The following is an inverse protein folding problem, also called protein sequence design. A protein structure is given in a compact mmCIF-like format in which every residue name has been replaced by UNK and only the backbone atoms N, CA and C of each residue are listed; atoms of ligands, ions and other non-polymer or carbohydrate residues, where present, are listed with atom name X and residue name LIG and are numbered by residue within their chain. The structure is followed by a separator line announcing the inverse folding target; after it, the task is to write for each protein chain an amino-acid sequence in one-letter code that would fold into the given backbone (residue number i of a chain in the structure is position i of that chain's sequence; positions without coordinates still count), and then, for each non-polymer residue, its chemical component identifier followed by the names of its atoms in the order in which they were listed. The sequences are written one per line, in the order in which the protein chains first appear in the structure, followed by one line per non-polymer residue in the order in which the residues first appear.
data_IF_358856490256
#
_entry.id   IF_358856490256
#
_cell.length_a   1.000
_cell.length_b   1.000
_cell.length_c   1.000
_cell.angle_alpha   90.00
_cell.angle_beta   90.00
_cell.angle_gamma   90.00
#
_symmetry.space_group_name_H-M   'P 1'
#
loop_
_entity.id
_entity.type
_entity.pdbx_description
1 polymer ?
#
# COMPACT_ATOMS: atom_id res chain seq x y z
N UNK A 1 -7.95 -8.47 21.76
CA UNK A 1 -8.31 -10.03 20.95
C UNK A 1 -8.13 -10.68 21.77
N UNK A 2 -8.70 -11.43 22.43
CA UNK A 2 -8.72 -12.69 23.24
C UNK A 2 -9.18 -13.89 21.95
N UNK A 3 -8.10 -14.49 21.87
CA UNK A 3 -8.40 -15.94 21.09
C UNK A 3 -9.71 -17.05 21.86
N UNK A 4 -10.18 -17.41 20.17
CA UNK A 4 -11.50 -17.97 21.18
C UNK A 4 -11.18 -19.27 22.14
N UNK A 5 -12.03 -19.27 23.08
CA UNK A 5 -11.80 -19.97 24.42
C UNK A 5 -11.76 -21.88 23.69
N UNK A 6 -11.11 -22.46 24.37
CA UNK A 6 -10.87 -24.33 23.98
C UNK A 6 -12.79 -24.83 23.66
N UNK A 7 -13.80 -24.33 24.52
CA UNK A 7 -14.81 -24.69 24.44
C UNK A 7 -15.98 -24.07 23.64
N UNK A 8 -15.77 -22.73 23.11
CA UNK A 8 -16.28 -22.72 21.66
C UNK A 8 -15.49 -23.15 20.64
N UNK A 9 -13.97 -23.69 20.56
CA UNK A 9 -13.40 -24.42 19.47
C UNK A 9 -14.06 -25.68 19.22
N UNK A 10 -14.00 -26.63 20.48
CA UNK A 10 -14.79 -27.80 20.25
C UNK A 10 -15.82 -27.61 20.03
N UNK A 11 -17.20 -26.65 20.33
CA UNK A 11 -18.70 -26.46 19.86
C UNK A 11 -18.82 -26.01 18.29
N UNK A 12 -17.76 -25.17 17.75
CA UNK A 12 -18.18 -24.87 16.71
C UNK A 12 -16.92 -24.74 15.33
N UNK A 13 -15.60 -25.11 15.86
CA UNK A 13 -14.82 -24.84 14.84
C UNK A 13 -14.08 -26.30 14.39
N UNK A 14 -14.00 -27.40 15.65
CA UNK A 14 -13.59 -28.87 15.27
C UNK A 14 -14.65 -29.57 14.54
N UNK A 15 -16.05 -29.32 14.44
CA UNK A 15 -17.18 -30.10 13.29
C UNK A 15 -16.29 -29.75 11.94
N UNK A 16 -16.26 -28.82 11.71
CA UNK A 16 -15.63 -27.96 10.40
C UNK A 16 -14.67 -28.62 9.96
N UNK A 17 -13.42 -28.52 10.50
CA UNK A 17 -12.10 -28.85 10.40
C UNK A 17 -12.58 -30.41 10.38
N UNK A 18 -12.67 -31.17 11.31
CA UNK A 18 -13.38 -32.84 11.00
C UNK A 18 -13.69 -32.88 9.78
N UNK A 19 -14.72 -32.28 9.05
CA UNK A 19 -15.46 -32.72 7.74
C UNK A 19 -14.82 -32.07 6.98
N UNK A 20 -14.38 -31.20 6.76
CA UNK A 20 -13.82 -30.50 5.70
C UNK A 20 -12.29 -30.28 5.27
N UNK A 21 -11.41 -30.47 6.61
CA UNK A 21 -9.79 -30.63 6.52
C UNK A 21 -8.91 -31.60 6.66
N UNK A 22 -9.53 -32.10 8.03
CA UNK A 22 -8.68 -33.64 8.25
C UNK A 22 -8.49 -34.37 6.82
N UNK A 23 -9.07 -34.33 6.07
CA UNK A 23 -8.86 -35.32 4.66
C UNK A 23 -7.33 -35.11 4.17
N UNK A 24 -6.86 -33.88 4.46
CA UNK A 24 -5.61 -33.81 3.57
C UNK A 24 -4.73 -33.10 4.92
N UNK A 25 -5.64 -32.48 5.97
CA UNK A 25 -4.24 -31.86 7.15
C UNK A 25 -4.61 -32.32 8.72
N UNK A 26 -4.88 -34.07 8.02
CA UNK A 26 -4.74 -34.95 9.40
C UNK A 26 -3.62 -35.02 9.93
N UNK A 27 -1.96 -34.78 9.70
CA UNK A 27 -0.99 -35.18 10.14
C UNK A 27 -0.58 -35.75 9.07
N UNK A 28 -0.93 -36.76 7.99
CA UNK A 28 -0.18 -37.54 7.68
C UNK A 28 0.61 -37.11 6.10
N UNK A 29 0.76 -36.23 6.39
CA UNK A 29 1.61 -34.90 4.73
C UNK A 29 2.78 -33.99 5.49
N UNK A 30 3.62 -34.05 5.85
CA UNK A 30 4.81 -33.41 6.68
C UNK A 30 4.57 -32.14 5.99
N UNK A 31 4.29 -32.42 4.55
CA UNK A 31 4.67 -30.68 3.87
C UNK A 31 3.35 -29.74 3.72
N UNK A 32 2.24 -30.23 4.43
CA UNK A 32 1.14 -29.48 5.12
C UNK A 32 0.81 -28.68 6.18
N UNK A 33 0.47 -28.12 6.75
CA UNK A 33 -0.14 -27.80 8.37
C UNK A 33 -0.24 -28.86 8.42
N UNK A 34 -0.53 -29.31 10.16
CA UNK A 34 -1.34 -30.27 10.60
C UNK A 34 -2.01 -29.20 10.94
N UNK A 35 -3.70 -29.63 11.03
CA UNK A 35 -5.15 -29.07 11.60
C UNK A 35 -5.69 -30.16 12.85
N UNK A 36 -5.18 -31.03 12.93
CA UNK A 36 -5.86 -32.18 13.83
C UNK A 36 -5.22 -31.54 15.30
N UNK A 37 -6.91 -31.28 16.19
CA UNK A 37 -6.63 -31.25 17.37
C UNK A 37 -6.46 -29.25 17.73
N UNK A 38 -6.94 -29.00 18.38
CA UNK A 38 -7.17 -27.35 19.05
C UNK A 38 -5.67 -26.79 18.94
N UNK A 39 -4.56 -27.58 19.95
CA UNK A 39 -2.83 -26.97 19.82
C UNK A 39 -2.24 -27.17 18.36
N UNK A 40 -2.51 -27.46 17.39
CA UNK A 40 -2.17 -27.63 16.33
C UNK A 40 -2.52 -26.62 15.58
N UNK A 41 -3.57 -26.05 15.55
CA UNK A 41 -4.71 -24.85 14.73
C UNK A 41 -4.02 -23.95 15.63
N UNK A 42 -3.98 -24.03 16.81
CA UNK A 42 -3.88 -22.81 17.59
C UNK A 42 -1.96 -22.13 17.04
N UNK A 43 -1.52 -22.88 16.64
CA UNK A 43 0.07 -22.82 16.16
C UNK A 43 -0.07 -21.88 14.70
N UNK A 44 -1.30 -22.30 14.13
CA UNK A 44 -1.33 -21.55 12.28
C UNK A 44 -2.46 -20.52 12.74
N UNK A 45 -2.86 -20.77 13.85
CA UNK A 45 -4.30 -19.37 13.74
C UNK A 45 -3.59 -18.02 14.86
N UNK A 46 -2.20 -18.08 15.39
CA UNK A 46 -1.93 -16.84 15.62
C UNK A 46 -2.23 -15.91 15.45
N UNK A 47 -2.51 -14.73 15.91
CA UNK A 47 -3.17 -13.53 16.35
C UNK A 47 -1.96 -12.92 15.73
N UNK A 48 -2.38 -12.51 14.17
CA UNK A 48 -1.47 -11.65 13.41
C UNK A 48 -1.07 -10.30 13.71
N UNK A 49 0.30 -10.08 14.61
CA UNK A 49 0.36 -9.05 14.96
C UNK A 49 1.19 -7.85 14.35
N UNK A 50 1.22 -8.12 13.02
CA UNK A 50 2.02 -7.33 11.88
C UNK A 50 3.54 -7.69 12.11
N UNK A 51 3.85 -7.05 11.06
CA UNK A 51 5.57 -7.32 10.89
C UNK A 51 6.25 -6.80 11.57
N UNK A 52 7.58 -7.64 12.16
CA UNK A 52 8.33 -7.36 12.57
C UNK A 52 9.15 -5.17 12.75
N UNK A 53 9.67 -5.21 13.27
CA UNK A 53 10.74 -3.78 13.23
C UNK A 53 11.57 -3.95 12.26
N UNK A 54 12.16 -5.08 12.45
CA UNK A 54 13.24 -4.96 11.88
C UNK A 54 12.80 -5.37 10.03
N UNK A 55 11.59 -5.96 9.55
CA UNK A 55 10.90 -5.98 8.53
C UNK A 55 10.88 -4.67 8.00
N UNK A 56 10.43 -3.94 8.83
CA UNK A 56 9.83 -2.94 8.67
C UNK A 56 10.65 -1.42 8.45
N UNK A 57 11.64 -1.80 9.01
CA UNK A 57 12.86 -0.90 8.65
C UNK A 57 13.44 -1.00 7.75
N UNK A 58 13.53 -2.04 7.00
CA UNK A 58 13.85 -3.59 6.12
C UNK A 58 13.04 -2.57 4.51
N UNK A 59 12.02 -2.60 4.85
CA UNK A 59 10.89 -2.59 3.54
C UNK A 59 10.51 -0.74 3.67
N UNK A 60 10.37 0.17 4.63
CA UNK A 60 10.49 1.43 4.61
C UNK A 60 11.59 1.32 3.82
N UNK A 61 13.04 1.16 4.23
CA UNK A 61 14.28 1.77 3.17
C UNK A 61 14.28 1.36 2.01
N UNK A 62 13.68 0.30 1.20
CA UNK A 62 13.28 0.19 -0.20
C UNK A 62 12.24 1.04 -0.72
N UNK A 63 11.16 1.10 0.21
CA UNK A 63 10.14 1.79 -0.63
C UNK A 63 10.64 3.56 -0.49
N UNK A 64 11.43 4.48 0.72
CA UNK A 64 11.68 5.32 0.33
C UNK A 64 12.36 5.42 -0.49
N UNK A 65 13.55 4.93 -0.77
CA UNK A 65 14.66 4.95 -1.98
C UNK A 65 14.00 4.46 -2.91
N UNK A 66 13.50 3.59 -3.36
CA UNK A 66 13.08 3.17 -4.83
C UNK A 66 11.77 3.89 -5.15
N UNK A 67 10.72 4.16 -4.64
CA UNK A 67 9.49 4.84 -5.11
C UNK A 67 10.08 6.49 -5.01
N UNK A 68 11.11 7.12 -4.14
CA UNK A 68 10.92 8.82 -4.10
C UNK A 68 11.87 8.50 -5.73
N UNK A 69 12.31 7.87 -6.38
CA UNK A 69 13.46 7.76 -7.91
C UNK A 69 12.20 7.88 -8.51
N UNK A 70 11.07 6.91 -8.78
CA UNK A 70 9.92 6.96 -9.59
C UNK A 70 9.51 7.95 -9.55
N UNK A 71 9.27 8.85 -8.42
CA UNK A 71 8.41 10.03 -8.09
C UNK A 71 9.22 11.03 -9.20
N UNK A 72 10.33 10.89 -8.46
CA UNK A 72 11.42 11.84 -8.96
C UNK A 72 11.41 12.15 -10.68
N UNK A 73 11.51 10.59 -11.54
CA UNK A 73 11.69 10.97 -12.97
C UNK A 73 9.95 11.35 -13.35
N UNK A 74 9.12 10.43 -12.63
CA UNK A 74 7.60 11.31 -12.80
C UNK A 74 7.11 12.78 -13.03
N UNK A 75 8.21 13.66 -12.28
CA UNK A 75 7.83 14.90 -11.43
C UNK A 75 8.63 15.90 -12.65
N UNK A 76 10.09 15.30 -12.96
CA UNK A 76 10.93 15.70 -13.76
C UNK A 76 9.92 15.80 -15.44
N UNK A 77 9.38 14.31 -15.36
CA UNK A 77 8.75 14.38 -16.85
C UNK A 77 7.67 15.69 -16.98
N UNK A 78 6.74 15.26 -15.96
CA UNK A 78 5.47 16.24 -15.72
C UNK A 78 5.53 17.46 -15.72
N UNK A 79 6.86 18.12 -15.20
CA UNK A 79 7.69 19.42 -15.15
C UNK A 79 7.44 20.47 -16.28
N UNK A 80 7.94 19.53 -17.38
CA UNK A 80 7.61 19.99 -19.01
C UNK A 80 6.40 19.57 -19.55
N UNK A 81 5.23 19.07 -18.91
CA UNK A 81 4.02 19.32 -19.12
C UNK A 81 3.71 20.38 -19.22
N UNK A 82 2.61 20.91 -20.25
CA UNK A 82 1.51 22.47 -20.02
C UNK A 82 0.54 21.97 -19.09
N UNK A 83 0.47 22.96 -17.69
CA UNK A 83 -0.45 22.74 -16.62
C UNK A 83 -0.20 24.40 -16.01
N UNK A 84 -1.36 24.52 -16.27
CA UNK A 84 -1.60 25.92 -15.40
C UNK A 84 -2.63 25.76 -14.74
N UNK A 85 -2.73 26.44 -13.31
CA UNK A 85 -1.87 27.51 -12.76
C UNK A 85 -0.30 27.13 -12.39
N UNK A 86 0.89 27.46 -11.92
CA UNK A 86 2.16 27.39 -11.74
C UNK A 86 2.26 26.16 -10.54
N UNK A 87 1.52 27.21 -9.57
CA UNK A 87 1.46 26.51 -7.74
C UNK A 87 0.72 25.03 -8.18
N UNK A 88 -0.33 24.80 -9.32
CA UNK A 88 -0.85 23.32 -9.38
C UNK A 88 -0.09 22.35 -9.45
N UNK A 89 0.59 22.86 -10.82
CA UNK A 89 1.48 22.19 -11.16
C UNK A 89 3.06 21.64 -9.62
N UNK A 90 3.06 22.57 -9.11
CA UNK A 90 4.21 22.53 -7.95
C UNK A 90 3.98 21.59 -6.97
N UNK A 91 2.22 21.98 -6.50
CA UNK A 91 1.80 21.01 -5.77
C UNK A 91 1.64 19.15 -6.07
N UNK A 92 0.78 19.27 -7.04
CA UNK A 92 1.35 17.85 -7.89
C UNK A 92 2.45 17.46 -7.88
N UNK A 93 3.70 17.94 -7.65
CA UNK A 93 4.66 17.37 -8.10
C UNK A 93 4.96 17.07 -6.36
N UNK A 94 5.23 18.04 -5.81
CA UNK A 94 5.56 17.65 -4.66
C UNK A 94 4.02 16.74 -3.80
N UNK A 95 3.30 16.47 -3.88
CA UNK A 95 2.12 15.48 -3.11
C UNK A 95 2.72 14.54 -3.27
N UNK A 96 3.03 13.91 -3.87
CA UNK A 96 3.58 12.22 -4.36
C UNK A 96 4.71 11.75 -2.51
N UNK A 97 5.34 13.04 -3.13
CA UNK A 97 6.55 12.94 -1.82
C UNK A 97 6.42 13.49 -0.15
N UNK A 98 5.19 14.03 -0.09
CA UNK A 98 4.76 14.43 1.25
C UNK A 98 3.85 13.13 1.57
N UNK A 99 2.98 11.91 0.87
CA UNK A 99 2.53 11.22 0.55
C UNK A 99 3.12 9.85 0.83
N UNK A 100 4.04 9.65 0.43
CA UNK A 100 4.96 8.29 0.72
C UNK A 100 5.44 8.52 2.55
N UNK A 101 6.19 9.67 2.77
CA UNK A 101 6.66 10.13 4.33
C UNK A 101 5.35 9.52 5.11
N UNK A 102 4.29 10.36 5.36
CA UNK A 102 3.10 9.81 5.62
C UNK A 102 2.60 8.50 5.60
N UNK A 103 3.10 7.88 4.80
CA UNK A 103 2.30 6.62 4.63
C UNK A 103 3.09 5.44 5.27
N UNK A 104 4.81 5.68 4.89
CA UNK A 104 5.51 5.22 5.78
C UNK A 104 5.55 5.19 7.47
N UNK A 105 5.69 6.37 7.45
CA UNK A 105 5.45 7.06 8.70
C UNK A 105 4.38 5.81 10.05
N UNK A 106 3.39 6.20 8.84
CA UNK A 106 2.08 5.58 10.07
C UNK A 106 2.11 3.75 9.67
N UNK A 107 3.10 3.53 9.18
CA UNK A 107 3.09 1.80 9.11
C UNK A 107 3.93 1.81 10.58
N UNK A 108 4.37 2.94 11.10
CA UNK A 108 4.67 2.78 12.13
C UNK A 108 4.09 3.00 13.77
N UNK A 109 3.31 3.74 12.98
CA UNK A 109 2.06 4.39 13.98
C UNK A 109 1.29 3.23 13.77
N UNK A 110 0.28 2.53 13.55
CA UNK A 110 -0.19 1.55 13.71
C UNK A 110 0.28 0.56 14.40
N UNK A 111 0.99 0.13 14.77
CA UNK A 111 1.69 -0.79 15.74
C UNK A 111 1.49 0.22 17.24
N UNK A 112 1.20 1.64 17.21
CA UNK A 112 0.62 2.05 18.59
C UNK A 112 -1.18 2.34 18.92
N UNK A 113 -1.49 2.27 17.71
CA UNK A 113 -2.53 2.73 17.14
C UNK A 113 -3.00 2.10 15.73
N UNK A 114 -3.94 1.59 15.63
CA UNK A 114 -4.68 0.82 14.53
C UNK A 114 -5.46 1.83 13.47
N UNK A 115 -6.20 2.81 14.11
CA UNK A 115 -6.54 3.71 13.42
C UNK A 115 -6.04 4.40 12.84
N UNK A 116 -4.37 4.07 12.72
CA UNK A 116 -3.84 5.13 11.67
C UNK A 116 -3.10 3.80 10.13
N UNK A 117 -4.31 2.75 10.26
CA UNK A 117 -4.56 2.26 9.35
C UNK A 117 -5.37 3.02 8.09
N UNK A 118 -5.64 3.83 8.25
CA UNK A 118 -6.60 5.09 7.27
C UNK A 118 -5.63 6.38 6.85
N UNK A 119 -4.56 6.08 7.66
CA UNK A 119 -3.26 7.32 6.82
C UNK A 119 -2.35 6.14 6.34
N UNK A 120 -2.63 4.95 5.95
CA UNK A 120 -1.61 4.39 5.06
C UNK A 120 -2.64 4.10 3.58
N UNK A 121 -4.04 4.52 4.02
CA UNK A 121 -4.84 3.87 2.85
C UNK A 121 -5.10 4.84 2.16
N UNK A 122 -5.21 6.05 2.75
CA UNK A 122 -5.59 7.89 2.73
C UNK A 122 -4.00 8.47 1.44
N UNK A 123 -2.84 8.43 2.49
CA UNK A 123 -1.60 8.70 2.05
C UNK A 123 -1.21 7.36 0.44
N UNK A 124 -1.36 6.34 0.70
CA UNK A 124 -0.93 5.29 -0.83
C UNK A 124 -2.13 5.80 -1.68
N UNK A 125 -3.53 5.93 -1.63
CA UNK A 125 -4.60 6.54 -2.92
C UNK A 125 -3.93 8.20 -2.92
N UNK A 126 -3.81 9.26 -2.37
CA UNK A 126 -3.23 10.32 -2.82
C UNK A 126 -1.54 10.15 -3.78
N UNK A 127 -1.08 9.10 -3.36
CA UNK A 127 0.56 8.87 -3.79
C UNK A 127 0.12 7.95 -5.13
N UNK A 128 -0.86 7.55 -5.16
CA UNK A 128 -1.20 7.12 -6.22
C UNK A 128 -2.11 7.72 -7.50
N UNK A 129 -2.95 8.35 -7.02
CA UNK A 129 -4.04 9.33 -7.77
C UNK A 129 -2.70 10.52 -8.19
N UNK A 130 -1.94 11.02 -7.37
CA UNK A 130 -0.70 11.91 -8.15
C UNK A 130 -0.40 11.32 -9.35
N UNK A 131 0.28 10.29 -8.93
CA UNK A 131 1.11 9.40 -10.08
C UNK A 131 0.76 9.50 -11.18
N UNK A 132 -0.46 8.59 -11.52
CA UNK A 132 -1.57 8.85 -12.04
C UNK A 132 -2.05 9.64 -13.01
N UNK A 133 -2.28 11.10 -12.43
CA UNK A 133 -2.38 12.12 -13.24
C UNK A 133 -0.94 12.81 -13.89
N UNK A 134 -0.25 12.74 -13.07
CA UNK A 134 1.14 13.34 -13.61
C UNK A 134 1.60 12.39 -14.90
N UNK A 135 0.81 11.00 -15.05
CA UNK A 135 1.48 10.33 -16.05
C UNK A 135 0.55 10.33 -17.04
N UNK A 136 -0.76 10.30 -16.67
CA UNK A 136 -1.76 10.29 -17.85
C UNK A 136 -1.59 11.73 -18.92
N UNK A 137 -1.37 12.76 -17.65
CA UNK A 137 -1.11 14.08 -18.38
C UNK A 137 0.11 14.65 -19.44
N UNK A 138 1.25 13.68 -19.18
CA UNK A 138 2.42 13.16 -19.79
C UNK A 138 2.27 12.91 -20.66
N UNK A 139 1.62 12.01 -20.44
CA UNK A 139 1.89 10.92 -21.86
C UNK A 139 0.37 11.66 -22.87
N UNK A 140 -0.25 12.05 -22.71
CA UNK A 140 -1.44 12.84 -23.64
C UNK A 140 -1.01 13.96 -24.06
N UNK A 141 0.03 14.70 -23.31
CA UNK A 141 0.57 15.92 -24.16
C UNK A 141 1.66 15.66 -25.13
N UNK A 142 2.37 14.49 -25.15
CA UNK A 142 3.49 13.91 -25.85
C UNK A 142 2.68 13.52 -26.51
N UNK A 143 1.80 12.34 -27.10
CA UNK A 143 1.49 11.95 -28.08
C UNK A 143 0.26 12.53 -29.15
N UNK A 144 -1.24 13.51 -28.21
CA UNK A 144 -1.94 14.00 -28.84
C UNK A 144 -2.05 15.81 -29.00
N UNK A 145 -0.94 16.37 -28.31
CA UNK A 145 -1.39 17.63 -28.00
C UNK A 145 -0.91 18.41 -28.77
N UNK A 146 -1.60 19.35 -29.82
CA UNK A 146 -0.71 20.37 -30.70
C UNK A 146 -0.85 21.42 -30.13
N UNK A 147 0.67 21.82 -29.65
CA UNK A 147 1.13 23.21 -28.86
C UNK A 147 0.69 24.02 -30.04
N UNK A 148 -0.44 25.38 -29.48
CA UNK A 148 -0.69 26.49 -30.34
C UNK A 148 0.36 27.90 -30.24
N UNK A 149 0.93 28.73 -30.56
CA UNK A 149 1.52 29.57 -30.54
C UNK A 149 0.73 30.58 -29.74
N UNK A 150 -0.28 30.70 -29.92
CA UNK A 150 -1.45 31.83 -28.86
C UNK A 150 -1.44 30.94 -27.69
N UNK A 151 -1.29 29.82 -27.37
CA UNK A 151 -1.53 29.16 -25.81
C UNK A 151 0.64 29.78 -25.01
N UNK A 152 1.09 29.84 -25.86
CA UNK A 152 2.56 30.02 -26.21
C UNK A 152 2.59 31.88 -24.87
N UNK A 153 1.58 32.12 -25.56
CA UNK A 153 1.43 33.71 -25.57
C UNK A 153 0.61 33.93 -24.20
N UNK A 154 -0.08 33.52 -23.42
CA UNK A 154 -0.72 33.44 -22.67
C UNK A 154 -0.08 32.82 -21.80
N UNK A 155 0.72 31.52 -21.56
CA UNK A 155 2.04 31.15 -21.35
C UNK A 155 2.99 32.14 -20.75
N UNK A 156 2.92 33.13 -20.79
CA UNK A 156 4.49 33.99 -20.50
C UNK A 156 3.67 35.66 -19.82
N UNK A 157 2.81 35.99 -19.58
CA UNK A 157 1.97 37.04 -19.43
C UNK A 157 0.90 36.67 -18.13
N UNK A 158 0.46 35.73 -17.89
CA UNK A 158 -0.58 35.62 -16.44
C UNK A 158 0.07 34.59 -15.76
#
# INVERSE_FOLDING_TARGET
HNGLDRAEYDAHIKPIIDQRCLTCHGGSNPHIPNLNGYENLAKVAQIDTGMSIATLVRVSHIHMFGITFIFFIMGMIFSHAYLRPVWLKSAVIVLPFLAIIIDIGSWFLTKINTSFAWAVIIGGALMGLSFAFQWIVSMYQMWFYKYSVAEHTKATVG
#
